data_IF_038384248438
#
_entry.id   IF_038384248438
#
_cell.length_a   1.000
_cell.length_b   1.000
_cell.length_c   1.000
_cell.angle_alpha   90.00
_cell.angle_beta   90.00
_cell.angle_gamma   90.00
#
_symmetry.space_group_name_H-M   'P 1'
#
loop_
_entity.id
_entity.type
_entity.pdbx_description
1 polymer ?
#
# COMPACT_ATOMS: atom_id res chain seq x y z
N UNK A 1 -60.07 -36.93 4.33
CA UNK A 1 -58.57 -36.53 4.92
C UNK A 1 -57.68 -35.59 4.12
N UNK A 2 -57.98 -34.20 4.08
CA UNK A 2 -56.77 -33.74 3.26
C UNK A 2 -55.58 -33.40 4.06
N UNK A 3 -54.29 -34.03 3.76
CA UNK A 3 -53.30 -33.60 4.24
C UNK A 3 -52.55 -32.44 3.13
N UNK A 4 -52.63 -31.35 4.02
CA UNK A 4 -52.17 -30.29 3.99
C UNK A 4 -50.53 -30.28 3.97
N UNK A 5 -49.73 -30.51 3.05
CA UNK A 5 -48.40 -30.54 3.58
C UNK A 5 -47.44 -29.25 2.84
N UNK A 6 -47.70 -28.45 4.58
CA UNK A 6 -46.88 -26.73 4.19
C UNK A 6 -45.37 -27.17 3.96
N UNK A 7 -44.77 -27.03 2.71
CA UNK A 7 -43.74 -27.54 2.54
C UNK A 7 -42.97 -25.59 2.97
N UNK A 8 -42.50 -25.44 3.52
CA UNK A 8 -41.36 -25.00 4.79
C UNK A 8 -40.40 -24.87 3.85
N UNK A 9 -40.30 -23.89 2.94
CA UNK A 9 -39.37 -22.75 2.08
C UNK A 9 -38.17 -22.45 3.19
N UNK A 10 -37.46 -23.28 3.50
CA UNK A 10 -35.75 -22.18 4.12
C UNK A 10 -35.21 -21.53 3.20
N UNK A 11 -35.67 -20.36 2.80
CA UNK A 11 -34.45 -19.40 2.40
C UNK A 11 -33.33 -19.09 3.10
N UNK A 12 -32.08 -20.29 2.97
CA UNK A 12 -31.10 -19.92 3.00
C UNK A 12 -30.30 -18.39 2.57
N UNK A 13 -30.59 -17.23 3.25
CA UNK A 13 -29.91 -16.33 2.85
C UNK A 13 -28.30 -16.04 3.47
N UNK A 14 -27.89 -16.37 2.28
CA UNK A 14 -26.50 -16.87 2.20
C UNK A 14 -25.88 -15.16 2.16
N UNK A 15 -25.89 -14.66 3.52
CA UNK A 15 -25.14 -13.01 3.77
C UNK A 15 -23.70 -13.30 2.61
N UNK A 16 -23.72 -12.75 2.05
CA UNK A 16 -22.22 -12.26 0.92
C UNK A 16 -21.81 -11.50 2.09
N UNK A 17 -21.11 -10.98 3.14
CA UNK A 17 -19.89 -10.65 3.63
C UNK A 17 -18.49 -10.65 2.35
N UNK A 18 -18.66 -8.92 2.50
CA UNK A 18 -17.58 -8.30 1.47
C UNK A 18 -16.73 -8.70 2.21
N UNK A 19 -15.68 -9.55 2.39
CA UNK A 19 -14.34 -9.94 2.23
C UNK A 19 -13.82 -8.18 1.96
N UNK A 20 -13.37 -7.58 2.96
CA UNK A 20 -12.39 -6.68 3.07
C UNK A 20 -11.33 -7.05 3.05
N UNK A 21 -10.42 -7.23 2.05
CA UNK A 21 -9.13 -8.03 1.21
C UNK A 21 -8.02 -6.43 1.84
N UNK A 22 -7.25 -6.17 3.17
CA UNK A 22 -6.73 -5.51 3.32
C UNK A 22 -5.51 -5.48 2.52
N UNK A 23 -5.29 -4.04 2.01
CA UNK A 23 -4.57 -3.91 0.73
C UNK A 23 -2.81 -4.80 1.26
N UNK A 24 -2.48 -5.25 0.66
CA UNK A 24 -1.30 -5.86 0.26
C UNK A 24 0.06 -4.99 0.34
N UNK A 25 0.86 -4.34 1.49
CA UNK A 25 1.71 -3.37 1.22
C UNK A 25 2.76 -3.77 0.14
N UNK A 26 3.30 -4.92 0.42
CA UNK A 26 3.77 -5.37 -0.34
C UNK A 26 3.60 -5.78 -2.10
N UNK A 27 2.81 -5.92 -2.81
CA UNK A 27 1.74 -5.31 -3.60
C UNK A 27 1.37 -4.01 -4.20
N UNK A 28 1.33 -3.19 -2.81
CA UNK A 28 1.49 -2.06 -3.48
C UNK A 28 2.84 -1.23 -3.38
N UNK A 29 3.32 -1.47 -2.80
CA UNK A 29 5.19 -1.24 -2.95
C UNK A 29 6.14 -1.58 -4.11
N UNK A 30 4.97 -2.63 -4.75
CA UNK A 30 5.82 -3.10 -6.30
C UNK A 30 5.14 -2.41 -7.29
N UNK A 31 3.97 -2.16 -7.28
CA UNK A 31 2.96 -1.44 -8.22
C UNK A 31 3.72 0.58 -7.67
N UNK A 32 3.88 1.02 -6.80
CA UNK A 32 4.14 2.42 -6.58
C UNK A 32 5.08 2.86 -6.60
N UNK A 33 6.03 2.08 -5.80
CA UNK A 33 6.83 2.49 -5.06
C UNK A 33 8.47 1.45 -6.29
N UNK A 34 8.42 0.47 -6.18
CA UNK A 34 9.42 -0.25 -6.67
C UNK A 34 10.35 -0.13 -8.37
N UNK A 35 9.90 0.77 -8.84
CA UNK A 35 10.53 1.75 -10.20
C UNK A 35 11.43 2.55 -9.53
N UNK A 36 11.20 3.61 -8.38
CA UNK A 36 12.68 4.06 -8.26
C UNK A 36 13.20 3.39 -7.26
N UNK A 37 12.03 2.99 -5.95
CA UNK A 37 13.14 2.44 -4.78
C UNK A 37 13.33 0.90 -5.17
N UNK A 38 13.34 0.21 -6.36
CA UNK A 38 13.71 -0.94 -6.45
C UNK A 38 12.80 -2.26 -5.42
N UNK A 39 12.30 -3.17 -6.28
CA UNK A 39 11.67 -4.13 -5.78
C UNK A 39 12.18 -4.45 -4.43
N UNK A 40 13.42 -4.55 -3.90
CA UNK A 40 14.38 -4.75 -2.47
C UNK A 40 14.47 -3.92 -1.66
N UNK A 41 13.91 -2.42 -2.66
CA UNK A 41 14.06 -1.13 -1.82
C UNK A 41 15.06 -0.40 -1.33
N UNK A 42 16.35 -1.13 -2.25
CA UNK A 42 17.54 -1.13 -2.33
C UNK A 42 18.34 0.44 -3.20
N UNK A 43 16.92 0.66 -3.33
CA UNK A 43 17.50 2.11 -4.80
C UNK A 43 18.38 1.66 -5.89
N UNK A 44 18.56 0.20 -6.09
CA UNK A 44 19.76 0.09 -7.44
C UNK A 44 19.07 0.01 -8.47
N UNK A 45 18.56 1.04 -9.16
CA UNK A 45 17.61 1.07 -10.38
C UNK A 45 18.19 2.29 -11.01
N UNK A 46 18.37 2.11 -11.99
CA UNK A 46 19.01 3.49 -13.05
C UNK A 46 18.42 5.17 -12.44
N UNK A 47 17.28 4.74 -12.34
CA UNK A 47 16.14 5.87 -12.25
C UNK A 47 16.55 6.58 -10.08
N UNK A 48 16.71 5.59 -9.38
CA UNK A 48 17.60 5.40 -8.37
C UNK A 48 18.72 6.44 -8.24
N UNK A 49 19.74 6.06 -9.52
CA UNK A 49 20.99 6.68 -9.13
C UNK A 49 20.79 8.63 -9.77
N UNK A 50 19.86 8.50 -10.73
CA UNK A 50 19.37 9.76 -11.51
C UNK A 50 19.02 10.49 -10.00
N UNK A 51 17.90 10.51 -9.55
CA UNK A 51 17.63 11.01 -8.93
C UNK A 51 18.06 10.89 -7.37
N UNK A 52 18.91 10.53 -6.83
CA UNK A 52 19.82 10.34 -5.71
C UNK A 52 18.90 9.46 -4.48
N UNK A 53 18.09 8.68 -5.20
CA UNK A 53 17.11 7.75 -4.14
C UNK A 53 17.69 7.26 -2.99
N UNK A 54 17.38 7.01 -1.79
CA UNK A 54 18.12 6.50 -1.17
C UNK A 54 17.83 4.95 -0.68
N UNK A 55 18.37 4.24 -0.25
CA UNK A 55 18.23 2.97 0.32
C UNK A 55 17.29 2.65 1.41
N UNK A 56 15.98 2.35 1.35
CA UNK A 56 14.66 1.79 2.42
C UNK A 56 15.45 1.06 3.32
N UNK A 57 16.44 0.01 3.42
CA UNK A 57 16.84 -0.99 3.95
C UNK A 57 17.78 -0.48 5.46
N UNK A 58 17.96 0.75 4.98
CA UNK A 58 19.06 1.77 5.93
C UNK A 58 18.20 2.88 6.22
N UNK A 59 16.83 2.98 6.11
CA UNK A 59 16.20 4.14 6.80
C UNK A 59 15.89 3.85 8.00
N UNK A 60 16.16 4.88 9.16
CA UNK A 60 15.73 5.17 10.40
C UNK A 60 14.65 6.24 10.31
N UNK A 61 14.03 6.15 9.38
CA UNK A 61 12.85 6.91 9.37
C UNK A 61 11.58 6.64 10.15
N UNK A 62 11.04 7.51 11.56
CA UNK A 62 9.78 6.71 12.24
C UNK A 62 8.44 6.39 11.07
N UNK A 63 7.40 5.67 11.58
CA UNK A 63 5.99 5.47 10.89
C UNK A 63 5.43 7.01 10.26
N UNK A 64 5.25 8.01 11.42
CA UNK A 64 4.88 9.22 11.18
C UNK A 64 5.66 9.72 9.99
N UNK A 65 7.21 9.65 10.03
CA UNK A 65 8.15 10.73 8.64
C UNK A 65 7.88 9.74 7.37
N UNK A 66 7.59 8.52 7.68
CA UNK A 66 7.34 7.77 6.57
C UNK A 66 5.90 7.92 5.95
N UNK A 67 5.18 8.21 6.58
CA UNK A 67 4.07 8.70 5.74
C UNK A 67 3.64 9.70 5.34
N UNK A 68 4.35 11.16 6.07
CA UNK A 68 4.58 12.14 5.55
C UNK A 68 5.39 12.09 4.62
N UNK A 69 6.11 11.53 3.84
CA UNK A 69 7.20 11.49 2.85
C UNK A 69 6.50 10.52 1.79
N UNK A 70 5.15 10.15 1.77
CA UNK A 70 4.36 9.27 0.88
C UNK A 70 3.10 9.98 0.67
N UNK A 71 2.76 10.73 1.45
CA UNK A 71 1.46 11.90 1.21
C UNK A 71 2.15 13.23 0.42
N UNK A 72 3.50 13.31 1.10
CA UNK A 72 3.69 15.02 0.61
C UNK A 72 4.73 14.63 -0.85
N UNK A 73 5.55 13.42 -0.66
CA UNK A 73 6.52 13.46 -2.18
C UNK A 73 7.27 14.33 -1.67
N UNK A 74 8.64 14.55 -2.29
CA UNK A 74 9.83 15.25 -2.41
C UNK A 74 10.13 16.15 -3.46
N UNK A 75 10.80 17.47 -3.19
CA UNK A 75 10.71 17.96 -4.05
C UNK A 75 12.51 18.24 -3.91
N UNK A 76 13.54 18.60 -4.90
CA UNK A 76 14.44 19.52 -4.53
C UNK A 76 14.45 21.00 -4.56
N UNK A 77 15.61 21.38 -4.75
CA UNK A 77 16.02 23.15 -3.77
C UNK A 77 15.19 24.00 -5.03
N UNK A 78 15.17 23.67 -6.30
CA UNK A 78 15.02 24.01 -7.48
C UNK A 78 13.16 23.79 -7.28
N UNK A 79 12.38 22.70 -6.44
CA UNK A 79 11.06 22.63 -6.70
C UNK A 79 11.02 21.24 -7.65
N UNK A 80 11.79 20.69 -8.39
CA UNK A 80 11.59 19.27 -8.94
C UNK A 80 11.18 18.44 -8.36
N UNK A 81 10.37 17.53 -8.47
CA UNK A 81 9.90 16.56 -7.73
C UNK A 81 10.83 15.43 -8.15
N UNK A 82 11.49 14.77 -7.09
CA UNK A 82 12.16 13.97 -6.98
C UNK A 82 11.31 12.51 -6.38
N UNK A 83 10.41 12.65 -5.32
CA UNK A 83 9.10 11.49 -5.23
C UNK A 83 7.98 12.21 -5.38
N UNK A 84 6.99 11.76 -6.22
CA UNK A 84 5.65 12.01 -6.00
C UNK A 84 4.96 11.97 -4.66
N UNK A 85 3.93 13.08 -4.92
CA UNK A 85 3.10 13.29 -3.35
C UNK A 85 2.10 11.99 -4.02
N UNK A 86 1.72 11.03 -2.97
CA UNK A 86 0.31 10.17 -3.07
C UNK A 86 -1.02 10.70 -2.38
N UNK A 87 -0.63 12.24 -2.19
CA UNK A 87 -2.15 13.06 -1.57
C UNK A 87 -3.45 12.17 -2.39
N UNK A 88 -4.13 11.87 -1.55
CA UNK A 88 -5.70 11.63 -2.47
C UNK A 88 -5.81 10.57 -3.44
N UNK A 89 -4.16 9.88 -3.55
CA UNK A 89 -4.22 8.66 -4.54
C UNK A 89 -4.02 7.78 -3.98
N UNK A 90 -4.09 7.58 -2.33
CA UNK A 90 -3.96 6.32 -1.70
C UNK A 90 -4.93 6.19 -0.52
N UNK A 91 -6.26 5.34 -0.16
CA UNK A 91 -6.26 5.30 0.91
C UNK A 91 -5.85 5.10 2.35
N UNK A 92 -6.08 5.71 3.69
CA UNK A 92 -5.52 5.63 4.72
C UNK A 92 -4.91 4.07 4.79
N UNK A 93 -5.69 3.05 4.72
CA UNK A 93 -5.26 1.68 4.99
C UNK A 93 -4.23 1.22 4.43
N UNK A 94 -4.18 1.44 2.82
CA UNK A 94 -3.08 1.17 1.86
C UNK A 94 -1.95 2.35 2.46
N UNK A 95 -1.94 3.34 2.97
CA UNK A 95 -0.99 4.21 3.41
C UNK A 95 -0.22 3.22 4.70
N UNK A 96 -1.05 2.99 5.70
CA UNK A 96 -0.59 1.91 6.65
C UNK A 96 0.18 0.68 5.98
N UNK A 97 -0.59 0.10 4.97
CA UNK A 97 0.26 -1.07 4.55
C UNK A 97 1.26 -1.07 3.73
N UNK A 98 1.56 0.24 3.01
CA UNK A 98 2.82 0.57 2.49
C UNK A 98 3.91 0.89 3.67
N UNK A 99 3.61 1.96 4.62
CA UNK A 99 4.35 1.98 5.90
C UNK A 99 5.13 0.69 6.61
N UNK A 100 4.06 -0.80 6.68
CA UNK A 100 4.28 -2.05 6.94
C UNK A 100 5.31 -2.33 6.11
N UNK A 101 4.94 -2.15 4.88
CA UNK A 101 5.81 -2.76 4.25
C UNK A 101 7.20 -2.60 4.10
N UNK A 102 7.62 -1.18 3.91
CA UNK A 102 8.55 0.13 4.50
C UNK A 102 9.13 -0.68 5.59
N UNK A 103 8.60 -1.08 6.55
CA UNK A 103 9.62 -1.65 7.74
C UNK A 103 10.19 -2.42 7.67
N UNK A 104 9.59 -3.65 7.10
CA UNK A 104 9.43 -5.31 6.50
C UNK A 104 10.99 -5.22 5.77
N UNK A 105 11.17 -4.07 4.93
CA UNK A 105 12.70 -3.88 4.15
C UNK A 105 14.11 -4.07 5.01
N UNK A 106 13.44 -3.56 6.39
CA UNK A 106 15.42 -2.98 7.69
C UNK A 106 15.18 -4.29 8.46
N UNK A 107 14.37 -5.01 8.21
CA UNK A 107 14.97 -6.71 8.63
C UNK A 107 15.95 -7.43 8.39
#
# INVERSE_FOLDING_TARGET
>A
MKINCVVLTVALVFGYLPLSVAADGKELFAKQCASCHGPDGKAQTPIARKLGVKDLTQSKLTEAEIEKQIVEGKRDDHGKEKMPSFKGKLSTDEIKSLIAAVKELRK
#
